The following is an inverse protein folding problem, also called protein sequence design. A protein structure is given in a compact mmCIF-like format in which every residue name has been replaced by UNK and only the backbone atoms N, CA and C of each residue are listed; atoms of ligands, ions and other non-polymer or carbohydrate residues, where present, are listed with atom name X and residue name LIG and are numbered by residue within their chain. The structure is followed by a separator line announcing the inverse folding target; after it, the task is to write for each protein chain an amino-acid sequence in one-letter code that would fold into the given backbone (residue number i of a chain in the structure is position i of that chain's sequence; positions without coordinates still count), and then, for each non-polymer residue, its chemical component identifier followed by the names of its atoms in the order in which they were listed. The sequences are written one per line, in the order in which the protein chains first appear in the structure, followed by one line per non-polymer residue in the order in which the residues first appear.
data_IF_847500759256
#
_entry.id   IF_847500759256
#
_cell.length_a   1.000
_cell.length_b   1.000
_cell.length_c   1.000
_cell.angle_alpha   90.00
_cell.angle_beta   90.00
_cell.angle_gamma   90.00
#
_symmetry.space_group_name_H-M   'P 1'
#
loop_
_entity.id
_entity.type
_entity.pdbx_description
1 polymer ?
#
# COMPACT_ATOMS: atom_id res chain seq x y z
N UNK A 1 -14.40 33.81 -19.34
CA UNK A 1 -13.63 33.08 -18.76
C UNK A 1 -14.01 32.66 -16.94
N UNK A 2 -13.92 31.20 -17.07
CA UNK A 2 -14.18 31.06 -16.11
C UNK A 2 -13.27 30.92 -14.94
N UNK A 3 -13.39 31.99 -13.85
CA UNK A 3 -12.35 32.55 -12.66
C UNK A 3 -12.04 31.23 -11.61
N UNK A 4 -12.55 30.26 -11.94
CA UNK A 4 -12.50 29.11 -11.06
C UNK A 4 -11.92 28.06 -11.11
N UNK A 5 -10.93 26.93 -10.58
CA UNK A 5 -10.19 25.73 -11.00
C UNK A 5 -11.57 24.79 -10.02
N UNK A 6 -12.21 23.53 -10.48
CA UNK A 6 -12.52 22.85 -10.09
C UNK A 6 -11.38 22.31 -8.68
N UNK A 7 -12.22 21.83 -7.37
CA UNK A 7 -11.96 21.72 -6.38
C UNK A 7 -10.58 19.89 -6.44
N UNK A 8 -11.55 19.26 -7.63
CA UNK A 8 -10.75 18.32 -8.17
C UNK A 8 -9.61 18.14 -8.75
N UNK A 9 -9.25 19.41 -9.46
CA UNK A 9 -8.08 20.18 -10.20
C UNK A 9 -7.00 20.13 -8.87
N UNK A 10 -7.78 21.17 -8.40
CA UNK A 10 -6.98 21.53 -7.37
C UNK A 10 -5.83 20.53 -6.52
N UNK A 11 -7.36 19.54 -6.04
CA UNK A 11 -6.42 19.00 -4.86
C UNK A 11 -5.51 17.64 -5.79
N UNK A 12 -5.90 17.27 -7.37
CA UNK A 12 -5.17 16.49 -7.44
C UNK A 12 -3.70 17.27 -8.14
N UNK A 13 -3.31 18.20 -7.93
CA UNK A 13 -2.26 18.95 -8.06
C UNK A 13 -1.36 19.06 -6.89
N UNK A 14 -1.94 19.09 -5.28
CA UNK A 14 -1.45 19.04 -4.07
C UNK A 14 -0.93 18.34 -3.98
N UNK A 15 0.27 18.80 -3.44
CA UNK A 15 1.51 17.64 -2.59
C UNK A 15 0.81 16.50 -1.59
N UNK A 16 1.19 15.63 -1.76
CA UNK A 16 0.61 14.38 -1.05
C UNK A 16 0.19 15.26 0.70
N UNK A 17 1.45 15.38 0.65
CA UNK A 17 1.27 15.89 2.77
C UNK A 17 0.02 16.35 3.02
N UNK A 18 -0.66 17.18 1.74
CA UNK A 18 -2.02 17.68 1.97
C UNK A 18 -3.14 16.82 2.30
N UNK A 19 -2.99 15.28 1.78
CA UNK A 19 -3.77 14.60 1.82
C UNK A 19 -3.70 13.61 3.25
N UNK A 20 -2.24 13.24 3.04
CA UNK A 20 -2.14 12.76 4.49
C UNK A 20 -0.98 13.40 5.07
N UNK A 21 -1.21 13.82 6.23
CA UNK A 21 -0.80 14.39 7.06
C UNK A 21 1.16 14.03 7.35
N UNK A 22 2.18 14.44 7.50
CA UNK A 22 3.23 13.52 7.59
C UNK A 22 3.60 13.55 9.09
N UNK A 23 4.51 13.10 9.70
CA UNK A 23 4.85 13.07 11.23
C UNK A 23 5.21 13.89 11.05
N UNK A 24 5.09 14.69 12.53
CA UNK A 24 5.49 15.51 12.60
C UNK A 24 6.95 15.70 14.06
N UNK A 25 7.91 16.24 14.35
CA UNK A 25 8.94 16.12 14.84
C UNK A 25 8.89 15.72 16.19
N UNK A 26 7.60 16.24 16.90
CA UNK A 26 7.08 16.46 18.38
C UNK A 26 6.48 15.24 18.37
N UNK A 27 5.71 14.39 17.30
CA UNK A 27 4.80 13.14 17.36
C UNK A 27 5.85 11.73 17.16
N UNK A 28 7.24 12.14 16.22
CA UNK A 28 8.03 11.27 16.11
C UNK A 28 8.32 10.19 17.49
N UNK A 29 9.05 10.56 18.60
CA UNK A 29 9.11 9.87 19.47
C UNK A 29 7.81 8.83 20.22
N UNK A 30 6.62 9.45 19.86
CA UNK A 30 5.25 7.93 20.01
C UNK A 30 5.22 7.69 19.11
N UNK A 31 5.30 8.05 18.03
CA UNK A 31 5.43 7.15 16.66
C UNK A 31 6.63 5.79 16.85
N UNK A 32 7.38 6.16 17.20
CA UNK A 32 8.80 5.20 17.42
C UNK A 32 8.17 3.99 18.77
N UNK A 33 7.66 4.80 19.73
CA UNK A 33 7.24 3.41 20.63
C UNK A 33 5.98 2.98 19.96
N UNK A 34 5.27 3.52 19.41
CA UNK A 34 4.12 2.33 18.52
C UNK A 34 4.52 1.65 17.81
N UNK A 35 6.01 1.78 16.63
CA UNK A 35 6.65 0.37 16.23
C UNK A 35 7.34 -0.41 16.98
N UNK A 36 7.60 0.29 18.20
CA UNK A 36 8.61 -0.43 19.43
C UNK A 36 7.42 -1.69 20.06
N UNK A 37 6.75 -1.06 20.45
CA UNK A 37 5.70 -1.71 20.73
C UNK A 37 4.89 -3.04 19.62
N UNK A 38 5.16 -2.99 18.70
CA UNK A 38 4.70 -3.87 17.55
C UNK A 38 5.99 -4.92 17.70
N UNK A 39 7.25 -4.40 17.41
CA UNK A 39 8.42 -5.32 17.62
C UNK A 39 8.66 -5.79 18.83
N UNK A 40 8.09 -5.75 20.30
CA UNK A 40 8.03 -6.17 21.45
C UNK A 40 6.97 -7.27 21.27
N UNK A 41 6.02 -6.82 20.98
CA UNK A 41 4.66 -7.78 21.32
C UNK A 41 5.20 -9.03 19.72
N UNK A 42 5.24 -8.84 18.93
CA UNK A 42 5.54 -9.84 17.65
C UNK A 42 6.80 -11.06 18.23
N UNK A 43 7.51 -10.64 19.10
CA UNK A 43 8.30 -11.37 19.64
C UNK A 43 7.80 -12.30 21.01
N UNK A 44 7.32 -11.23 21.72
CA UNK A 44 6.91 -11.39 23.05
C UNK A 44 5.77 -12.19 23.22
N UNK A 45 4.77 -11.77 23.00
CA UNK A 45 3.03 -11.53 22.95
C UNK A 45 2.21 -12.48 22.90
N UNK A 46 1.21 -12.30 23.33
CA UNK A 46 -0.16 -13.39 22.64
C UNK A 46 -0.44 -13.15 21.36
N UNK A 47 -0.88 -13.93 20.39
CA UNK A 47 -2.07 -13.82 19.23
C UNK A 47 -2.94 -11.97 19.53
N UNK A 48 -3.61 -12.03 20.71
CA UNK A 48 -4.55 -11.03 20.46
C UNK A 48 -3.57 -9.68 20.79
N UNK A 49 -2.26 -9.52 21.33
CA UNK A 49 -1.54 -8.42 22.05
C UNK A 49 -0.93 -8.31 20.50
N UNK A 50 -0.46 -9.36 19.83
CA UNK A 50 -0.01 -8.58 18.52
C UNK A 50 -0.70 -8.06 17.11
N UNK A 51 -2.10 -8.76 17.21
CA UNK A 51 -3.03 -7.65 16.41
C UNK A 51 -3.22 -6.60 16.98
N UNK A 52 -3.56 -6.39 18.56
CA UNK A 52 -3.97 -5.21 19.04
C UNK A 52 -3.11 -4.20 19.12
N UNK A 53 -1.45 -4.47 18.86
CA UNK A 53 -0.34 -2.98 19.00
C UNK A 53 -0.35 -2.92 17.49
N UNK A 54 -0.57 -3.76 16.41
CA UNK A 54 -0.47 -3.30 14.83
C UNK A 54 -1.70 -2.49 14.69
N UNK A 55 -2.98 -3.17 15.53
CA UNK A 55 -4.43 -1.89 14.93
C UNK A 55 -4.00 -0.82 15.48
N UNK A 56 -3.21 -0.30 16.25
CA UNK A 56 -3.14 0.75 17.33
C UNK A 56 -2.34 1.42 16.11
N UNK A 57 -1.03 1.23 16.03
CA UNK A 57 -0.21 1.85 14.92
C UNK A 57 -0.41 2.29 13.68
N UNK A 58 -1.64 1.09 13.17
CA UNK A 58 -2.31 1.79 11.73
C UNK A 58 -3.57 2.49 11.99
N UNK A 59 -4.19 2.66 13.23
CA UNK A 59 -5.07 3.99 13.91
C UNK A 59 -4.43 4.97 13.69
N UNK A 60 -3.09 5.10 13.87
CA UNK A 60 -2.53 6.36 14.18
C UNK A 60 -2.30 6.58 12.88
N UNK A 61 -1.76 5.54 11.89
CA UNK A 61 -1.36 6.28 10.32
C UNK A 61 -2.57 6.88 9.81
N UNK A 62 -3.31 5.69 9.70
CA UNK A 62 -4.80 6.09 9.25
C UNK A 62 -6.02 7.70 9.78
N UNK A 63 -5.71 8.03 10.93
CA UNK A 63 -6.51 9.20 11.54
C UNK A 63 -5.06 10.52 10.71
N UNK A 64 -4.05 10.31 9.80
CA UNK A 64 -3.66 11.46 9.55
C UNK A 64 -4.29 11.94 8.10
N UNK A 65 -5.15 11.28 7.42
CA UNK A 65 -5.65 11.42 6.65
C UNK A 65 -6.44 12.45 6.59
N UNK A 66 -6.32 13.61 5.79
CA UNK A 66 -7.46 14.91 5.69
C UNK A 66 -8.72 14.64 5.29
N UNK A 67 -9.95 14.85 5.91
CA UNK A 67 -11.22 14.95 5.54
C UNK A 67 -11.31 12.94 5.84
N UNK A 68 -11.51 12.28 6.21
CA UNK A 68 -12.03 11.17 6.89
C UNK A 68 -12.55 10.75 8.05
N UNK A 69 -12.71 9.88 8.24
CA UNK A 69 -13.59 9.02 9.20
C UNK A 69 -12.80 7.74 9.54
N UNK A 70 -12.54 7.24 10.93
CA UNK A 70 -11.78 5.77 10.75
C UNK A 70 -12.50 5.36 11.86
N UNK A 71 -13.54 4.04 11.24
CA UNK A 71 -13.76 3.39 12.36
C UNK A 71 -13.04 2.22 12.53
N UNK A 72 -12.77 1.75 13.51
CA UNK A 72 -12.13 0.80 14.40
C UNK A 72 -12.94 -0.57 14.67
N UNK A 73 -12.40 -1.60 14.87
CA UNK A 73 -12.91 -2.92 15.38
C UNK A 73 -14.33 -3.12 14.90
N UNK A 74 -15.25 -2.95 13.79
CA UNK A 74 -16.12 -2.49 13.45
C UNK A 74 -16.74 -4.47 13.55
N UNK A 75 -17.69 -4.72 13.51
CA UNK A 75 -18.14 -6.31 14.30
C UNK A 75 -19.39 -6.05 13.51
N UNK A 76 -19.39 -6.99 12.97
CA UNK A 76 -21.07 -7.50 12.17
C UNK A 76 -21.35 -9.01 12.65
N UNK A 77 -22.21 -9.61 12.86
CA UNK A 77 -22.56 -11.01 13.43
C UNK A 77 -21.92 -11.90 12.78
N UNK A 78 -20.87 -11.91 11.86
CA UNK A 78 -20.15 -13.36 11.46
C UNK A 78 -18.47 -12.52 11.36
N UNK A 79 -18.26 -11.23 10.86
CA UNK A 79 -17.12 -10.99 10.76
C UNK A 79 -16.52 -9.68 11.86
N UNK A 80 -15.21 -9.50 12.08
CA UNK A 80 -14.77 -8.31 12.63
C UNK A 80 -13.70 -8.19 11.57
N UNK A 81 -13.86 -6.67 11.39
CA UNK A 81 -13.11 -5.48 10.63
C UNK A 81 -12.20 -4.66 11.46
N UNK A 82 -10.94 -5.16 11.50
CA UNK A 82 -9.75 -4.09 11.98
C UNK A 82 -10.00 -2.69 11.76
N UNK A 83 -10.64 -2.48 10.44
CA UNK A 83 -10.71 -0.74 9.91
C UNK A 83 -11.02 -0.83 8.83
N UNK A 84 -12.73 0.38 8.88
CA UNK A 84 -12.52 0.81 8.11
C UNK A 84 -12.61 2.72 8.17
N UNK A 85 -11.65 3.07 6.49
CA UNK A 85 -11.61 4.26 6.25
C UNK A 85 -12.33 5.35 5.46
N UNK A 86 -13.11 5.53 5.88
CA UNK A 86 -14.35 6.18 5.56
C UNK A 86 -13.67 7.55 4.75
N UNK A 87 -13.63 7.56 3.35
CA UNK A 87 -13.36 9.16 3.03
C UNK A 87 -15.08 9.88 2.73
N UNK A 88 -14.90 11.43 2.70
CA UNK A 88 -15.47 12.27 2.71
C UNK A 88 -15.88 12.14 0.80
N UNK A 89 -17.21 12.38 0.63
CA UNK A 89 -17.08 12.61 -0.57
C UNK A 89 -16.96 14.02 -1.22
N UNK A 90 -16.62 14.62 -2.22
CA UNK A 90 -16.47 16.02 -3.01
C UNK A 90 -15.34 16.27 -2.19
N UNK A 91 -14.67 15.56 -1.14
CA UNK A 91 -13.30 16.27 -0.73
C UNK A 91 -12.17 14.90 -1.22
N UNK A 92 -12.58 14.57 -1.53
CA UNK A 92 -11.09 13.48 -2.05
C UNK A 92 -10.32 13.56 -3.46
N UNK A 93 -9.27 13.47 -3.20
CA UNK A 93 -8.38 13.26 -4.61
C UNK A 93 -8.84 12.38 -5.56
N UNK A 94 -8.89 12.72 -7.03
CA UNK A 94 -9.38 11.98 -8.02
C UNK A 94 -8.52 10.63 -7.85
N UNK A 95 -7.56 10.27 -7.08
CA UNK A 95 -6.66 8.95 -7.35
C UNK A 95 -7.58 8.12 -5.81
N UNK A 96 -8.00 8.92 -5.21
CA UNK A 96 -8.67 7.69 -4.13
C UNK A 96 -10.55 7.80 -4.51
N UNK A 97 -10.84 8.69 -5.18
CA UNK A 97 -12.74 8.23 -5.77
C UNK A 97 -12.43 7.30 -6.86
N UNK A 98 -11.65 7.24 -7.47
CA UNK A 98 -11.60 6.75 -8.81
C UNK A 98 -11.13 5.00 -8.62
N UNK A 99 -9.85 5.05 -7.91
CA UNK A 99 -9.12 3.63 -7.58
C UNK A 99 -9.49 2.71 -6.39
N UNK A 100 -9.42 3.74 -5.53
CA UNK A 100 -9.56 3.26 -3.87
C UNK A 100 -11.31 3.12 -3.47
N UNK A 101 -11.91 4.24 -4.18
CA UNK A 101 -13.62 4.66 -3.79
C UNK A 101 -13.44 5.52 -2.51
N UNK A 102 -14.63 5.58 -1.83
CA UNK A 102 -14.83 6.04 -0.58
C UNK A 102 -14.71 5.34 0.94
N UNK A 103 -14.42 4.64 0.43
CA UNK A 103 -13.89 3.25 1.49
C UNK A 103 -12.89 2.58 1.34
N UNK A 104 -12.13 2.53 2.28
CA UNK A 104 -10.50 1.42 2.08
C UNK A 104 -10.81 0.89 3.55
N UNK A 105 -10.21 -0.57 3.11
CA UNK A 105 -10.52 -1.62 4.03
C UNK A 105 -9.51 -2.03 4.94
N UNK A 106 -8.41 -2.01 6.76
CA UNK A 106 -7.43 -2.20 6.53
C UNK A 106 -7.68 -3.96 7.39
N UNK A 107 -6.59 -4.58 6.98
CA UNK A 107 -6.81 -5.92 8.10
C UNK A 107 -5.17 -5.87 8.69
N UNK A 108 -5.03 -6.12 10.21
CA UNK A 108 -3.86 -5.86 10.72
C UNK A 108 -3.18 -7.64 10.74
N UNK A 109 -2.36 -8.25 10.40
CA UNK A 109 -1.82 -9.25 10.39
C UNK A 109 -0.36 -9.34 11.00
N UNK A 110 -0.09 -9.42 12.22
CA UNK A 110 0.86 -9.56 12.57
C UNK A 110 1.07 -10.96 13.54
N UNK A 111 1.27 -11.73 12.60
CA UNK A 111 1.61 -13.42 12.87
C UNK A 111 3.37 -13.49 12.45
N UNK A 112 4.14 -14.69 12.49
CA UNK A 112 5.22 -15.11 12.43
C UNK A 112 5.07 -16.12 10.54
N UNK A 113 4.05 -15.27 10.02
CA UNK A 113 3.88 -16.33 9.34
C UNK A 113 3.86 -15.21 7.80
N UNK A 114 4.47 -15.28 6.47
CA UNK A 114 3.58 -14.42 5.46
C UNK A 114 2.04 -14.34 5.33
N UNK A 115 1.64 -13.47 4.31
CA UNK A 115 -0.13 -13.10 4.13
C UNK A 115 -0.15 -14.29 3.41
N UNK A 116 -1.42 -15.22 3.36
CA UNK A 116 -1.67 -16.35 3.07
C UNK A 116 -2.75 -16.41 1.99
N UNK A 117 -2.78 -17.15 0.75
CA UNK A 117 -4.15 -16.62 -0.20
C UNK A 117 -5.56 -16.92 0.17
N UNK A 118 -5.81 -17.88 1.53
CA UNK A 118 -6.92 -17.46 2.24
C UNK A 118 -7.37 -16.11 3.26
N UNK A 119 -6.20 -15.71 3.74
CA UNK A 119 -6.41 -14.38 4.15
C UNK A 119 -6.46 -13.06 2.81
N UNK A 120 -5.77 -13.46 1.92
CA UNK A 120 -6.20 -12.57 0.55
C UNK A 120 -7.73 -12.62 0.60
N UNK A 121 -8.61 -13.96 0.27
CA UNK A 121 -9.23 -14.41 0.24
C UNK A 121 -10.83 -13.61 0.62
N UNK A 122 -10.81 -13.74 2.43
CA UNK A 122 -11.68 -13.54 2.85
C UNK A 122 -11.56 -11.70 3.38
N UNK A 123 -10.12 -11.29 3.17
CA UNK A 123 -10.16 -9.72 2.72
C UNK A 123 -11.23 -9.14 1.52
N UNK A 124 -11.35 -10.43 0.51
CA UNK A 124 -11.65 -9.60 -0.71
C UNK A 124 -13.25 -9.71 -0.44
N UNK A 125 -13.80 -10.52 0.37
CA UNK A 125 -15.19 -11.08 1.05
C UNK A 125 -15.42 -9.34 1.27
N UNK A 126 -14.80 -9.18 2.48
CA UNK A 126 -15.13 -7.91 3.06
C UNK A 126 -14.75 -6.46 2.52
N UNK A 127 -14.19 -6.12 1.27
CA UNK A 127 -14.38 -5.47 0.13
C UNK A 127 -15.35 -5.49 -0.28
N UNK A 128 -15.72 -6.62 -1.06
CA UNK A 128 -17.32 -6.87 -1.57
C UNK A 128 -18.09 -6.05 -1.15
N UNK A 129 -18.20 -6.72 0.67
CA UNK A 129 -19.56 -6.83 1.41
C UNK A 129 -19.56 -5.16 1.68
N UNK A 130 -18.33 -4.15 1.90
CA UNK A 130 -18.63 -2.54 2.28
C UNK A 130 -18.31 -1.95 1.21
N UNK A 131 -18.73 -2.53 -0.22
CA UNK A 131 -18.39 -2.31 -1.64
C UNK A 131 -17.12 -0.98 -1.39
N UNK A 132 -15.99 -1.50 -0.91
CA UNK A 132 -14.83 -1.14 -1.12
C UNK A 132 -13.71 -1.58 -2.85
N UNK A 133 -12.87 -1.03 -3.22
CA UNK A 133 -12.39 -0.92 -4.13
C UNK A 133 -10.72 -1.14 -3.63
N UNK A 134 -10.15 -0.82 -2.47
CA UNK A 134 -9.09 -1.60 -2.10
C UNK A 134 -9.13 -1.51 -0.35
N UNK A 135 -8.19 -3.41 -0.57
CA UNK A 135 -7.98 -3.28 1.01
C UNK A 135 -6.52 -3.18 1.65
N UNK A 136 -6.13 -2.68 2.47
CA UNK A 136 -4.91 -3.02 2.95
C UNK A 136 -4.67 -3.82 4.15
N UNK A 137 -3.65 -4.62 4.10
CA UNK A 137 -3.06 -5.75 5.24
C UNK A 137 -1.96 -4.69 5.53
N UNK A 138 -1.66 -4.57 7.13
CA UNK A 138 -0.41 -4.27 7.65
C UNK A 138 -0.05 -5.59 8.28
N UNK A 139 1.63 -5.85 8.17
CA UNK A 139 2.02 -6.96 8.56
C UNK A 139 3.53 -7.05 9.04
N UNK A 140 4.14 -7.80 9.62
CA UNK A 140 5.41 -7.79 9.23
C UNK A 140 6.36 -7.91 8.44
N UNK A 141 5.80 -9.58 7.85
CA UNK A 141 5.89 -9.88 6.78
C UNK A 141 5.11 -9.63 5.32
N UNK A 142 5.61 -10.04 4.29
CA UNK A 142 4.76 -9.52 2.68
C UNK A 142 3.80 -10.77 2.52
N UNK A 143 3.43 -10.44 1.64
CA UNK A 143 2.35 -11.75 1.12
C UNK A 143 3.37 -13.37 0.55
N UNK A 144 2.70 -14.34 0.88
CA UNK A 144 3.24 -15.46 0.37
C UNK A 144 3.78 -15.12 -1.60
N UNK A 145 4.95 -15.61 -1.47
CA UNK A 145 5.13 -15.79 -2.90
C UNK A 145 5.20 -17.39 -3.66
N UNK A 146 4.91 -17.21 -4.74
CA UNK A 146 5.08 -18.56 -5.59
C UNK A 146 6.23 -19.20 -6.19
N UNK A 147 6.23 -20.15 -7.28
CA UNK A 147 7.20 -19.88 -8.04
C UNK A 147 6.65 -19.60 -9.13
N UNK A 148 5.21 -18.77 -9.10
CA UNK A 148 5.21 -18.01 -10.72
C UNK A 148 4.31 -16.55 -9.77
N UNK A 149 4.03 -15.95 -10.80
CA UNK A 149 3.39 -14.49 -10.45
C UNK A 149 2.18 -14.88 -10.18
N UNK A 150 1.31 -15.80 -10.59
CA UNK A 150 0.10 -16.34 -10.88
C UNK A 150 -0.34 -17.80 -9.19
N UNK A 151 0.92 -17.69 -8.86
CA UNK A 151 0.56 -18.62 -7.16
C UNK A 151 0.73 -17.95 -6.19
N UNK A 152 -0.25 -18.50 -4.69
CA UNK A 152 -0.15 -17.78 -3.44
C UNK A 152 -0.61 -16.66 -3.38
N UNK A 153 -0.25 -15.72 -2.29
CA UNK A 153 -1.39 -14.75 -2.03
C UNK A 153 -0.66 -13.89 -3.25
N UNK A 154 0.39 -13.73 -3.47
CA UNK A 154 0.71 -12.57 -4.52
C UNK A 154 0.10 -12.69 -5.75
N UNK A 155 -0.32 -14.13 -6.78
CA UNK A 155 -0.92 -14.52 -7.63
C UNK A 155 -2.60 -14.60 -6.89
N UNK A 156 -2.88 -14.72 -5.80
CA UNK A 156 -4.21 -14.78 -5.65
C UNK A 156 -4.56 -13.01 -5.57
N UNK A 157 -3.87 -11.98 -4.99
CA UNK A 157 -4.12 -10.78 -5.25
C UNK A 157 -4.63 -10.06 -7.22
N UNK A 158 -3.74 -10.77 -7.45
CA UNK A 158 -3.58 -10.52 -9.16
C UNK A 158 -4.69 -10.71 -9.59
N UNK A 159 -5.15 -11.65 -9.04
CA UNK A 159 -6.23 -12.80 -10.08
C UNK A 159 -7.41 -12.09 -9.75
N UNK A 160 -7.66 -11.20 -8.19
CA UNK A 160 -8.81 -10.42 -7.86
C UNK A 160 -9.04 -9.90 -8.47
N UNK A 161 -7.60 -8.55 -8.38
CA UNK A 161 -7.11 -7.29 -9.26
C UNK A 161 -7.95 -7.49 -10.66
N UNK A 162 -7.53 -8.13 -11.58
CA UNK A 162 -7.85 -8.52 -12.74
C UNK A 162 -9.44 -9.19 -12.82
N UNK A 163 -9.82 -10.13 -11.91
CA UNK A 163 -11.38 -10.67 -12.26
C UNK A 163 -12.63 -9.52 -11.87
N UNK A 164 -12.62 -9.05 -10.71
CA UNK A 164 -13.05 -8.33 -9.91
C UNK A 164 -12.35 -6.76 -10.08
N UNK A 165 -11.42 -6.23 -10.15
CA UNK A 165 -11.37 -4.79 -10.15
C UNK A 165 -11.17 -4.59 -8.66
N UNK A 166 -11.15 -5.15 -7.50
CA UNK A 166 -10.19 -5.11 -6.50
C UNK A 166 -8.57 -5.19 -5.67
N UNK A 167 -8.62 -4.34 -5.48
CA UNK A 167 -7.13 -4.35 -5.61
C UNK A 167 -7.02 -4.39 -3.93
N UNK A 168 -6.07 -5.54 -3.39
CA UNK A 168 -5.32 -5.59 -2.17
C UNK A 168 -3.71 -5.46 -2.73
N UNK A 169 -3.34 -4.88 -1.46
CA UNK A 169 -1.71 -4.10 -1.15
C UNK A 169 -1.36 -4.42 0.22
N UNK A 170 -0.24 -4.66 0.42
CA UNK A 170 0.37 -4.82 1.62
C UNK A 170 1.50 -4.15 2.11
N UNK A 171 1.67 -3.54 3.79
CA UNK A 171 2.54 -3.13 4.14
C UNK A 171 3.34 -3.57 5.41
N UNK A 172 4.32 -3.81 5.22
CA UNK A 172 5.34 -4.19 5.88
C UNK A 172 5.58 -3.48 7.23
N UNK A 173 5.96 -3.76 8.74
CA UNK A 173 6.49 -2.89 9.62
C UNK A 173 7.69 -2.17 9.44
N UNK A 174 8.41 -2.55 8.46
CA UNK A 174 9.69 -1.91 7.87
C UNK A 174 9.08 -0.87 7.07
N UNK A 175 8.30 -0.97 6.23
CA UNK A 175 8.21 0.15 5.74
C UNK A 175 7.15 1.41 6.44
N UNK A 176 6.35 0.82 7.38
CA UNK A 176 5.35 1.92 8.30
C UNK A 176 6.68 2.86 8.93
N UNK A 177 7.89 1.86 9.39
CA UNK A 177 8.93 2.50 10.34
C UNK A 177 9.10 3.56 9.41
N UNK A 178 9.46 3.74 7.85
CA UNK A 178 9.96 4.92 7.63
C UNK A 178 8.88 5.87 7.07
N UNK A 179 8.36 5.78 7.55
CA UNK A 179 6.64 6.62 7.79
C UNK A 179 7.49 8.71 8.26
N UNK A 180 8.15 8.00 9.41
CA UNK A 180 9.40 9.04 9.99
C UNK A 180 9.97 10.21 8.99
N UNK A 181 9.86 9.07 7.69
CA UNK A 181 10.53 10.37 6.37
C UNK A 181 9.81 10.65 5.73
N UNK A 182 9.02 9.36 5.15
CA UNK A 182 7.99 9.02 4.18
C UNK A 182 6.78 9.55 4.45
N UNK A 183 5.68 9.92 3.58
CA UNK A 183 4.05 10.38 3.15
C UNK A 183 3.74 8.85 3.04
N UNK A 184 2.89 8.37 3.74
CA UNK A 184 1.65 7.07 3.59
C UNK A 184 0.94 7.16 2.35
N UNK A 185 0.53 8.31 1.53
CA UNK A 185 -0.33 8.11 0.41
C UNK A 185 0.51 8.15 -1.13
N UNK A 186 1.78 8.71 -0.24
CA UNK A 186 2.53 8.46 -1.94
C UNK A 186 3.23 7.05 -1.66
N UNK A 187 3.15 6.51 -0.40
CA UNK A 187 3.56 4.91 -0.82
C UNK A 187 2.80 4.33 -1.35
N UNK A 188 1.01 4.33 -0.99
CA UNK A 188 0.15 3.87 -1.62
C UNK A 188 -0.61 4.06 -2.59
N UNK A 189 0.08 4.83 -3.13
CA UNK A 189 0.19 5.26 -4.75
C UNK A 189 1.03 4.37 -5.83
N UNK A 190 2.57 4.05 -4.50
CA UNK A 190 3.42 3.67 -5.34
C UNK A 190 3.03 2.12 -5.44
N UNK A 191 2.49 1.28 -4.47
CA UNK A 191 2.22 0.48 -4.45
C UNK A 191 1.02 -0.44 -4.62
N UNK A 192 -0.06 0.78 -5.20
CA UNK A 192 -1.16 0.28 -6.15
C UNK A 192 -0.72 0.62 -7.35
N UNK A 193 0.05 1.71 -7.91
CA UNK A 193 0.61 1.68 -9.24
C UNK A 193 1.34 0.46 -9.70
N UNK A 194 2.41 0.20 -8.66
CA UNK A 194 3.36 -1.44 -9.15
C UNK A 194 2.30 -2.27 -9.51
N UNK A 195 0.76 -2.34 -8.39
CA UNK A 195 0.11 -3.83 -8.59
C UNK A 195 -0.33 -3.50 -9.92
N UNK A 196 -0.65 -2.51 -10.14
CA UNK A 196 -1.42 -2.19 -11.76
C UNK A 196 -0.84 -2.85 -12.75
N UNK A 197 0.24 -2.07 -12.77
CA UNK A 197 1.11 -2.10 -14.01
C UNK A 197 1.87 -3.31 -14.75
N UNK A 198 2.06 -4.01 -13.00
CA UNK A 198 2.53 -5.12 -13.14
C UNK A 198 1.67 -6.44 -13.65
N UNK A 199 0.27 -6.21 -13.53
CA UNK A 199 -0.51 -7.07 -14.03
C UNK A 199 -0.62 -6.89 -15.69
N UNK A 200 -0.56 -5.56 -16.11
CA UNK A 200 -0.69 -5.07 -17.34
C UNK A 200 0.28 -5.53 -18.13
N UNK A 201 1.24 -6.07 -17.53
CA UNK A 201 2.88 -6.30 -18.19
C UNK A 201 2.67 -8.31 -18.69
N UNK A 202 2.28 -8.14 -19.63
CA UNK A 202 2.06 -9.27 -20.50
C UNK A 202 3.16 -10.58 -20.51
N UNK A 203 4.28 -10.18 -20.17
CA UNK A 203 6.10 -10.71 -19.63
C UNK A 203 5.82 -11.28 -18.54
N UNK A 204 5.30 -12.22 -17.88
CA UNK A 204 6.00 -12.46 -16.65
C UNK A 204 5.62 -14.28 -16.47
N UNK A 205 6.37 -14.94 -17.41
CA UNK A 205 6.50 -16.57 -16.88
C UNK A 205 7.29 -16.81 -16.51
N UNK A 206 8.84 -15.85 -16.50
CA UNK A 206 9.87 -16.36 -15.76
C UNK A 206 10.42 -15.69 -14.56
N UNK A 207 10.79 -15.74 -14.00
CA UNK A 207 11.54 -15.44 -13.29
C UNK A 207 10.26 -13.81 -12.00
N UNK A 208 9.65 -14.59 -10.55
CA UNK A 208 9.19 -14.04 -9.79
C UNK A 208 9.72 -13.89 -9.12
N UNK A 209 11.38 -13.27 -8.61
CA UNK A 209 11.94 -13.20 -7.24
C UNK A 209 12.40 -11.73 -7.25
N UNK A 210 12.07 -10.92 -7.96
CA UNK A 210 12.61 -9.37 -7.94
C UNK A 210 10.93 -8.96 -8.33
N UNK A 211 10.84 -7.70 -7.10
CA UNK A 211 9.44 -6.84 -7.31
C UNK A 211 9.37 -6.45 -8.65
N UNK A 212 8.26 -5.66 -9.07
CA UNK A 212 8.27 -5.33 -10.33
C UNK A 212 9.05 -4.00 -11.14
N UNK A 213 9.45 -3.05 -9.94
CA UNK A 213 10.00 -1.85 -10.33
C UNK A 213 11.49 -2.43 -9.98
N UNK A 214 12.03 -3.72 -9.71
CA UNK A 214 13.26 -4.16 -9.78
C UNK A 214 13.69 -4.42 -10.92
N UNK A 215 12.71 -5.23 -11.55
CA UNK A 215 12.79 -5.54 -12.93
C UNK A 215 12.99 -4.69 -14.14
N UNK A 216 11.85 -3.39 -13.63
CA UNK A 216 12.35 -2.42 -14.57
C UNK A 216 13.30 -1.58 -14.47
N UNK A 217 14.06 -1.22 -13.48
CA UNK A 217 15.42 -0.90 -13.33
C UNK A 217 16.46 -1.67 -13.85
N UNK A 218 16.63 -2.76 -14.12
CA UNK A 218 17.52 -4.04 -14.04
C UNK A 218 17.37 -4.03 -15.59
N UNK A 219 16.25 -3.88 -16.12
CA UNK A 219 15.91 -3.45 -17.98
C UNK A 219 16.85 -2.18 -18.37
N UNK A 220 16.40 -1.58 -17.66
CA UNK A 220 17.00 0.05 -17.84
C UNK A 220 18.67 0.19 -17.52
N UNK A 221 18.84 -0.65 -16.55
CA UNK A 221 20.76 -1.36 -16.57
C UNK A 221 21.04 -1.80 -17.79
N UNK A 222 20.28 -2.67 -18.27
CA UNK A 222 20.93 -3.46 -19.56
C UNK A 222 21.09 -2.61 -20.77
N UNK A 223 20.12 -1.63 -20.89
CA UNK A 223 19.66 -0.89 -22.20
C UNK A 223 20.62 0.13 -21.90
N UNK A 224 21.39 0.88 -21.00
CA UNK A 224 22.25 1.50 -20.84
C UNK A 224 23.84 0.59 -21.18
N UNK A 225 23.95 -0.34 -20.38
CA UNK A 225 25.24 -1.26 -20.62
C UNK A 225 25.42 -1.34 -22.37
N UNK A 226 24.40 -1.62 -22.68
CA UNK A 226 24.37 -1.78 -24.39
C UNK A 226 24.38 -1.04 -24.93
N UNK A 227 24.61 0.73 -24.68
CA UNK A 227 24.72 1.65 -25.35
C UNK A 227 23.96 2.01 -25.96
N UNK A 228 22.16 1.39 -25.71
CA UNK A 228 20.95 1.38 -26.37
C UNK A 228 20.62 3.12 -25.99
N UNK A 229 20.58 3.37 -24.68
CA UNK A 229 20.34 4.79 -24.03
C UNK A 229 21.82 5.51 -23.20
N UNK A 230 21.78 6.79 -23.81
CA UNK A 230 22.75 7.25 -22.73
C UNK A 230 22.45 7.50 -21.37
N UNK A 231 23.51 8.69 -20.58
CA UNK A 231 23.22 7.90 -19.28
C UNK A 231 22.83 9.37 -18.49
N UNK A 232 22.23 10.01 -19.72
CA UNK A 232 20.99 11.33 -19.11
C UNK A 232 19.67 10.87 -19.07
N UNK A 233 19.35 9.93 -20.26
CA UNK A 233 18.14 9.18 -19.96
C UNK A 233 18.09 8.16 -19.18
N UNK A 234 19.24 7.28 -18.88
CA UNK A 234 19.18 6.23 -17.71
C UNK A 234 18.72 7.06 -16.33
N UNK A 235 19.50 8.22 -15.99
CA UNK A 235 19.31 8.82 -14.94
C UNK A 235 17.34 9.27 -14.95
N UNK A 236 16.97 9.74 -15.63
CA UNK A 236 16.47 10.71 -15.86
C UNK A 236 14.87 9.26 -15.34
N UNK A 237 15.36 8.14 -16.25
CA UNK A 237 14.26 6.74 -16.24
C UNK A 237 14.51 6.43 -14.86
N UNK A 238 15.64 5.94 -13.91
CA UNK A 238 15.56 5.48 -12.75
C UNK A 238 14.92 6.64 -12.26
N UNK A 239 14.86 7.69 -12.18
CA UNK A 239 13.99 8.56 -10.95
C UNK A 239 12.39 8.96 -11.42
N UNK A 240 11.94 8.04 -12.71
CA UNK A 240 10.83 7.93 -12.65
C UNK A 240 9.81 6.97 -12.45
N UNK A 241 10.79 5.62 -12.40
CA UNK A 241 10.56 4.69 -12.14
C UNK A 241 10.65 4.66 -10.37
N UNK A 242 11.47 5.11 -9.52
CA UNK A 242 11.34 5.58 -8.84
C UNK A 242 10.40 6.41 -7.86
N UNK A 243 9.93 7.35 -8.69
CA UNK A 243 8.80 8.57 -8.46
C UNK A 243 7.22 7.96 -8.36
N UNK A 244 7.07 6.70 -9.51
CA UNK A 244 5.81 6.12 -9.95
C UNK A 244 5.81 4.73 -8.99
N UNK A 245 6.59 3.70 -8.55
CA UNK A 245 6.86 2.51 -8.03
C UNK A 245 7.69 2.72 -6.61
N UNK A 246 8.52 3.73 -6.22
CA UNK A 246 8.90 3.81 -5.32
C UNK A 246 10.46 3.54 -5.18
N UNK A 247 11.03 3.71 -4.27
CA UNK A 247 12.72 2.85 -4.19
C UNK A 247 13.04 1.58 -4.58
N UNK A 248 13.80 1.74 -5.79
CA UNK A 248 14.12 0.28 -5.71
C UNK A 248 15.87 -0.17 -5.36
N UNK A 249 15.92 -0.41 -4.15
CA UNK A 249 16.89 -0.68 -3.42
C UNK A 249 17.53 -2.16 -3.52
N UNK A 250 18.48 -2.17 -4.78
CA UNK A 250 19.38 -3.79 -5.16
C UNK A 250 20.52 -3.45 -4.16
N UNK A 251 20.48 -3.77 -3.34
CA UNK A 251 21.42 -4.46 -2.65
C UNK A 251 22.19 -5.55 -3.34
#
# INVERSE_FOLDING_TARGET
MANTISYNEYIDYSPDDNIWKPIENEEIPFYRTLIENVYHTFENGTKKEKGDSMEKLMTFIYQRFKAIKVCHNVRSNDNQIDHIVEFIDGMTPAFIQHYIGLRLIGESKNHKKTIGSREVSNLDELLRDKDSKLGVFSSFYSFSKGQSMWVNAEGKRRKLALKYGRKIIGFTIKELESLVEKNFYTLLKQKFNNLVDEIEDDFSDHDCKSPYNVSLLNNLIQLNNLGIIDQEAFINGKRLIEERYGNTDIE
#
